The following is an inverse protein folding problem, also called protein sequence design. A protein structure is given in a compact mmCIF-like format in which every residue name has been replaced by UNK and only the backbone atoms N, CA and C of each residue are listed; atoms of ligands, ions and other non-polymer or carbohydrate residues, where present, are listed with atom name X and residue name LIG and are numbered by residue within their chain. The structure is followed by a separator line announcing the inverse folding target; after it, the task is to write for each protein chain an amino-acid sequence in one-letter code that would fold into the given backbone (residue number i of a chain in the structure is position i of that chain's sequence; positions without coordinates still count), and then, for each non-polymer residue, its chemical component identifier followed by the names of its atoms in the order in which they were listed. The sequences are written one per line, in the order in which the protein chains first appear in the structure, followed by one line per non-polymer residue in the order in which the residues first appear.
data_IF_639948283601
#
_entry.id   IF_639948283601
#
_cell.length_a   1.000
_cell.length_b   1.000
_cell.length_c   1.000
_cell.angle_alpha   90.00
_cell.angle_beta   90.00
_cell.angle_gamma   90.00
#
_symmetry.space_group_name_H-M   'P 1'
#
loop_
_entity.id
_entity.type
_entity.pdbx_description
1 polymer ?
#
# COMPACT_ATOMS: atom_id res chain seq x y z
N UNK A 1 25.55 -0.77 -11.80
CA UNK A 1 26.02 -2.25 -10.83
C UNK A 1 24.89 -1.87 -9.05
N UNK A 2 25.50 -1.09 -8.51
CA UNK A 2 24.49 -0.64 -7.18
C UNK A 2 23.89 -0.80 -6.73
N UNK A 3 23.00 0.13 -7.02
CA UNK A 3 21.59 0.59 -7.42
C UNK A 3 20.68 -0.87 -7.59
N UNK A 4 21.50 -1.49 -8.67
CA UNK A 4 20.63 -2.14 -9.46
C UNK A 4 20.61 -3.93 -8.54
N UNK A 5 21.72 -3.82 -7.73
CA UNK A 5 21.90 -5.12 -6.49
C UNK A 5 20.59 -4.63 -5.03
N UNK A 6 20.81 -3.70 -4.80
CA UNK A 6 19.78 -2.72 -3.53
C UNK A 6 18.39 -3.04 -4.20
N UNK A 7 18.32 -2.76 -5.15
CA UNK A 7 16.98 -2.84 -6.18
C UNK A 7 16.07 -4.16 -5.94
N UNK A 8 17.25 -5.50 -6.41
CA UNK A 8 17.11 -6.53 -6.52
C UNK A 8 16.61 -7.19 -5.00
N UNK A 9 18.03 -6.77 -4.15
CA UNK A 9 17.73 -7.37 -2.59
C UNK A 9 16.56 -6.93 -2.02
N UNK A 10 15.63 -6.10 -2.51
CA UNK A 10 14.62 -5.09 -2.14
C UNK A 10 13.18 -5.99 -2.32
N UNK A 11 13.53 -6.51 -3.91
CA UNK A 11 12.11 -7.72 -4.62
C UNK A 11 12.40 -8.63 -3.50
N UNK A 12 13.42 -9.32 -3.23
CA UNK A 12 13.57 -10.85 -3.23
C UNK A 12 13.21 -10.84 -1.37
N UNK A 13 13.25 -9.96 -0.84
CA UNK A 13 12.37 -9.35 0.90
C UNK A 13 11.22 -9.34 0.53
N UNK A 14 10.65 -9.00 -0.72
CA UNK A 14 9.73 -9.08 -0.60
C UNK A 14 9.16 -10.19 -0.74
N UNK A 15 9.73 -10.74 -1.60
CA UNK A 15 8.91 -12.44 -2.15
C UNK A 15 9.23 -13.09 -0.83
N UNK A 16 10.28 -12.94 -0.34
CA UNK A 16 10.69 -14.22 0.85
C UNK A 16 9.61 -13.63 1.87
N UNK A 17 9.10 -12.51 2.46
CA UNK A 17 8.49 -12.04 3.42
C UNK A 17 6.83 -12.68 3.08
N UNK A 18 6.51 -12.69 1.03
CA UNK A 18 5.55 -13.19 1.23
C UNK A 18 5.02 -14.59 1.38
N UNK A 19 6.31 -14.84 1.01
CA UNK A 19 6.31 -16.68 0.93
C UNK A 19 5.93 -17.28 2.29
N UNK A 20 7.05 -16.12 2.96
CA UNK A 20 7.15 -16.64 4.59
C UNK A 20 5.68 -17.45 5.25
N UNK A 21 4.85 -16.65 4.55
CA UNK A 21 3.09 -17.38 5.32
C UNK A 21 3.19 -18.62 5.09
N UNK A 22 3.51 -19.61 4.32
CA UNK A 22 3.33 -20.63 4.10
C UNK A 22 4.45 -21.72 5.08
N UNK A 23 5.38 -20.78 5.73
CA UNK A 23 6.24 -21.56 7.26
C UNK A 23 5.75 -21.24 8.50
N UNK A 24 5.27 -19.94 8.20
CA UNK A 24 5.19 -19.37 9.41
C UNK A 24 3.47 -19.48 10.23
N UNK A 25 2.68 -19.21 9.05
CA UNK A 25 1.11 -19.24 9.79
C UNK A 25 1.11 -20.59 10.04
N UNK A 26 1.35 -21.92 9.36
CA UNK A 26 0.86 -23.04 10.79
C UNK A 26 1.54 -23.13 11.95
N UNK A 27 2.84 -22.34 11.83
CA UNK A 27 3.21 -23.07 13.27
C UNK A 27 2.54 -21.97 14.13
N UNK A 28 2.35 -20.95 13.82
CA UNK A 28 1.95 -19.65 14.63
C UNK A 28 0.14 -20.04 14.96
N UNK A 29 -0.30 -20.75 13.77
CA UNK A 29 -1.72 -20.92 14.20
C UNK A 29 -1.82 -22.21 15.38
N UNK A 30 -0.84 -23.42 15.19
CA UNK A 30 -0.91 -23.99 16.47
C UNK A 30 -0.49 -23.43 17.70
N UNK A 31 0.58 -22.50 18.05
CA UNK A 31 0.80 -21.76 19.21
C UNK A 31 -0.90 -21.14 19.35
N UNK A 32 -1.57 -20.36 18.42
CA UNK A 32 -2.75 -19.75 18.63
C UNK A 32 -3.69 -20.60 19.33
N UNK A 33 -3.64 -21.49 18.68
CA UNK A 33 -4.63 -22.37 18.78
C UNK A 33 -4.40 -23.19 20.71
N UNK A 34 -3.31 -22.76 21.25
CA UNK A 34 -2.89 -23.22 22.63
C UNK A 34 -3.52 -21.86 23.97
N UNK A 35 -3.77 -20.79 23.12
CA UNK A 35 -3.87 -19.41 23.52
C UNK A 35 -5.29 -19.38 23.49
N UNK A 36 -5.70 -18.43 25.21
CA UNK A 36 -6.92 -17.86 25.06
C UNK A 36 -7.48 -16.17 24.35
N UNK A 37 -7.63 -17.19 22.88
CA UNK A 37 -7.72 -16.37 22.20
C UNK A 37 -9.11 -16.12 21.08
N UNK A 38 -10.10 -15.41 21.13
CA UNK A 38 -11.24 -15.65 20.45
C UNK A 38 -11.20 -15.87 18.93
N UNK A 39 -10.39 -15.81 18.06
CA UNK A 39 -10.52 -16.32 16.56
C UNK A 39 -8.79 -16.44 16.52
N UNK A 40 -8.64 -17.77 16.68
CA UNK A 40 -6.87 -18.65 16.38
C UNK A 40 -6.63 -18.26 14.71
N UNK A 41 -7.57 -18.44 14.24
CA UNK A 41 -7.03 -17.84 12.50
C UNK A 41 -6.90 -16.78 12.15
N UNK A 42 -8.04 -15.52 12.71
CA UNK A 42 -7.65 -14.03 12.42
C UNK A 42 -6.33 -13.48 13.12
N UNK A 43 -6.24 -14.01 14.54
CA UNK A 43 -4.69 -13.84 15.10
C UNK A 43 -3.24 -13.93 14.82
N UNK A 44 -3.38 -15.20 13.99
CA UNK A 44 -2.51 -15.91 13.38
C UNK A 44 -2.46 -15.31 11.95
N UNK A 45 -3.09 -14.39 11.13
CA UNK A 45 -2.64 -13.74 10.13
C UNK A 45 -2.08 -12.26 10.57
N UNK A 46 -2.68 -11.64 11.42
CA UNK A 46 -2.60 -10.48 11.71
C UNK A 46 -1.02 -10.37 12.76
N UNK A 47 -0.75 -11.37 13.40
CA UNK A 47 0.81 -11.26 14.12
C UNK A 47 1.92 -11.61 13.04
N UNK A 48 1.69 -12.41 11.82
CA UNK A 48 2.01 -12.67 10.91
C UNK A 48 2.34 -11.73 9.82
N UNK A 49 1.20 -11.04 9.37
CA UNK A 49 1.53 -9.63 8.31
C UNK A 49 1.90 -8.27 9.20
N UNK A 50 2.08 -8.54 10.57
CA UNK A 50 2.30 -7.20 11.41
C UNK A 50 4.41 -7.79 10.96
N UNK A 51 4.15 -9.21 12.08
CA UNK A 51 5.95 -9.09 11.95
C UNK A 51 6.89 -9.33 10.84
N UNK A 52 5.90 -10.15 9.68
CA UNK A 52 6.65 -10.19 8.66
C UNK A 52 6.38 -8.78 7.63
N UNK A 53 6.24 -7.68 7.68
CA UNK A 53 6.18 -6.83 7.34
C UNK A 53 7.20 -5.97 8.06
N UNK A 54 7.14 -5.95 9.43
CA UNK A 54 7.58 -4.87 9.88
C UNK A 54 9.59 -5.41 9.99
N UNK A 55 9.65 -6.74 9.30
CA UNK A 55 11.15 -7.11 9.04
C UNK A 55 11.69 -6.73 8.20
N UNK A 56 10.57 -6.97 6.76
CA UNK A 56 10.92 -6.68 5.93
C UNK A 56 11.30 -5.37 5.21
N UNK A 57 10.55 -4.36 5.93
CA UNK A 57 10.12 -2.87 5.77
C UNK A 57 11.75 -2.43 6.58
N UNK A 58 11.72 -2.81 8.14
CA UNK A 58 13.04 -2.61 8.72
C UNK A 58 14.72 -2.85 8.06
N UNK A 59 14.97 -4.46 7.63
CA UNK A 59 15.66 -4.95 6.55
C UNK A 59 16.04 -4.06 5.54
N UNK A 60 14.83 -4.20 4.55
CA UNK A 60 14.67 -2.54 3.46
C UNK A 60 15.30 -1.18 3.52
N UNK A 61 15.21 -0.84 4.63
CA UNK A 61 15.74 0.29 5.11
C UNK A 61 17.20 0.41 5.39
N UNK A 62 17.59 -0.75 6.42
CA UNK A 62 19.18 -1.03 6.75
C UNK A 62 19.42 -1.05 5.38
N UNK A 63 19.37 -1.68 4.13
CA UNK A 63 20.23 -1.87 3.49
C UNK A 63 20.03 -0.77 2.01
N UNK A 64 18.72 0.43 2.18
CA UNK A 64 19.13 1.40 1.56
C UNK A 64 19.90 2.35 2.11
N UNK A 65 19.93 2.12 3.48
CA UNK A 65 21.07 3.55 4.62
C UNK A 65 22.18 3.09 4.18
N UNK A 66 22.60 1.88 3.66
CA UNK A 66 23.92 1.84 3.42
C UNK A 66 24.65 1.90 1.81
N UNK A 67 23.30 2.25 1.15
CA UNK A 67 23.67 2.29 -0.22
C UNK A 67 22.83 4.08 -0.76
N UNK A 68 23.45 4.97 -0.05
CA UNK A 68 23.37 6.18 -0.18
C UNK A 68 22.73 6.82 -1.61
N UNK A 69 22.88 5.97 -2.56
CA UNK A 69 23.12 6.44 -4.17
C UNK A 69 21.30 6.27 -4.30
N UNK A 70 20.86 5.00 -3.78
CA UNK A 70 19.63 4.24 -4.36
C UNK A 70 18.51 5.32 -4.38
N UNK A 71 18.48 6.05 -2.96
CA UNK A 71 17.17 7.45 -3.32
C UNK A 71 16.96 8.28 -4.43
N UNK A 72 18.42 8.30 -5.01
CA UNK A 72 19.01 9.56 -5.77
C UNK A 72 18.00 9.30 -7.03
N UNK A 73 17.40 10.77 -7.42
CA UNK A 73 16.72 10.73 -8.72
C UNK A 73 17.73 10.49 -10.09
N UNK A 74 16.85 9.80 -10.61
CA UNK A 74 17.54 9.54 -12.27
C UNK A 74 18.26 10.68 -12.78
N UNK A 75 17.35 11.66 -13.22
CA UNK A 75 17.62 13.33 -13.87
C UNK A 75 17.17 14.25 -12.63
N UNK A 76 17.24 15.77 -12.42
CA UNK A 76 17.23 16.30 -12.64
C UNK A 76 17.19 16.78 -10.98
N UNK A 77 16.41 17.52 -10.28
CA UNK A 77 16.77 17.89 -8.62
C UNK A 77 15.37 17.05 -8.21
N UNK A 78 15.25 16.97 -6.88
CA UNK A 78 14.48 16.36 -6.09
C UNK A 78 13.95 18.07 -5.10
N UNK A 79 12.47 17.90 -5.73
CA UNK A 79 11.28 18.57 -4.33
C UNK A 79 12.11 18.69 -3.05
N UNK A 80 11.99 19.74 -2.55
CA UNK A 80 12.73 20.12 -0.79
C UNK A 80 12.00 19.13 -0.34
N UNK A 81 12.02 18.45 0.87
CA UNK A 81 10.95 17.83 1.95
C UNK A 81 9.50 18.51 1.77
N UNK A 82 9.57 19.76 2.36
CA UNK A 82 8.23 20.29 2.38
C UNK A 82 7.68 20.78 1.49
N UNK A 83 8.07 20.76 0.22
CA UNK A 83 7.31 20.21 -1.21
C UNK A 83 6.87 18.97 -1.50
N UNK A 84 7.93 17.96 -1.18
CA UNK A 84 7.56 16.33 -1.59
C UNK A 84 6.28 16.52 0.00
N UNK A 85 6.10 16.61 1.11
CA UNK A 85 5.26 16.71 1.74
C UNK A 85 3.94 17.32 1.35
N UNK A 86 4.21 18.35 0.78
CA UNK A 86 2.86 19.34 0.71
C UNK A 86 2.14 18.43 -0.90
N UNK A 87 3.25 17.54 -1.99
CA UNK A 87 2.97 16.96 -2.95
C UNK A 87 2.15 15.78 -2.07
N UNK A 88 2.83 15.22 -1.48
CA UNK A 88 1.98 14.12 -0.88
C UNK A 88 0.54 14.51 -0.36
N UNK A 89 0.39 15.16 0.26
CA UNK A 89 -1.01 15.68 0.92
C UNK A 89 -2.27 16.20 -0.33
N UNK A 90 -1.52 16.83 -1.95
CA UNK A 90 -2.34 16.99 -2.72
C UNK A 90 -2.24 15.71 -3.06
N UNK A 91 -1.58 14.61 -3.42
CA UNK A 91 -1.49 13.33 -3.61
C UNK A 91 -2.70 12.43 -3.35
N UNK A 92 -2.83 12.54 -2.21
CA UNK A 92 -3.95 11.81 -1.48
C UNK A 92 -5.25 12.11 -2.35
N UNK A 93 -5.56 13.77 -2.43
CA UNK A 93 -6.78 14.24 -2.80
C UNK A 93 -6.93 13.86 -4.57
N UNK A 94 -5.77 13.56 -4.91
CA UNK A 94 -5.92 13.12 -6.27
C UNK A 94 -5.89 11.38 -6.47
N UNK A 95 -5.39 10.96 -6.08
CA UNK A 95 -5.89 9.57 -5.57
C UNK A 95 -7.47 9.28 -5.23
N UNK A 96 -8.12 9.67 -4.46
CA UNK A 96 -9.13 9.75 -3.54
C UNK A 96 -10.23 10.04 -4.78
N UNK A 97 -10.21 11.24 -5.52
CA UNK A 97 -11.12 11.06 -6.52
C UNK A 97 -10.86 10.32 -7.79
N UNK A 98 -9.30 9.64 -8.12
CA UNK A 98 -9.17 9.17 -9.25
C UNK A 98 -9.99 7.83 -8.33
N UNK A 99 -9.74 7.03 -7.65
CA UNK A 99 -10.60 5.96 -7.00
C UNK A 99 -12.28 5.94 -6.66
N UNK A 100 -13.03 7.23 -6.44
CA UNK A 100 -14.26 7.40 -6.16
C UNK A 100 -14.86 7.50 -8.48
N UNK A 101 -13.82 7.87 -9.22
CA UNK A 101 -14.22 7.90 -10.78
C UNK A 101 -14.00 6.49 -11.12
N UNK A 102 -12.72 5.72 -10.43
CA UNK A 102 -12.65 4.29 -10.69
C UNK A 102 -13.63 3.10 -10.37
N UNK A 103 -14.24 3.51 -8.77
CA UNK A 103 -15.21 2.92 -8.15
C UNK A 103 -17.01 3.01 -8.97
N UNK A 104 -16.96 4.55 -9.59
CA UNK A 104 -18.10 4.48 -10.02
C UNK A 104 -18.19 4.08 -11.50
N UNK A 105 -16.96 3.83 -12.05
CA UNK A 105 -17.11 3.29 -13.55
C UNK A 105 -16.86 1.39 -13.47
N UNK A 106 -16.28 0.98 -12.27
CA UNK A 106 -16.77 -0.35 -12.04
C UNK A 106 -18.08 -0.67 -11.63
N UNK A 107 -18.80 0.11 -11.24
CA UNK A 107 -20.34 0.11 -11.04
C UNK A 107 -20.70 0.29 -12.32
N UNK A 108 -20.67 0.74 -13.28
CA UNK A 108 -21.16 0.67 -15.05
C UNK A 108 -20.81 -0.49 -14.94
N UNK A 109 -19.81 -1.09 -14.98
CA UNK A 109 -19.16 -2.19 -15.51
C UNK A 109 -19.97 -3.70 -14.98
N UNK A 110 -20.97 -3.10 -13.85
CA UNK A 110 -21.20 -4.36 -13.20
C UNK A 110 -20.46 -4.97 -11.81
N UNK A 111 -19.27 -4.45 -11.30
CA UNK A 111 -18.61 -4.47 -10.46
C UNK A 111 -19.64 -4.34 -9.03
N UNK A 112 -19.39 -5.07 -8.18
CA UNK A 112 -19.92 -4.49 -6.73
C UNK A 112 -19.43 -3.52 -6.21
N UNK A 113 -19.77 -2.64 -5.27
CA UNK A 113 -19.15 -2.21 -4.45
C UNK A 113 -18.32 -3.06 -3.18
N UNK A 114 -17.12 -2.48 -2.87
CA UNK A 114 -16.58 -3.74 -1.87
C UNK A 114 -15.41 -3.75 -2.10
N UNK A 115 -14.14 -4.40 -0.66
CA UNK A 115 -13.44 -4.90 -1.23
C UNK A 115 -12.82 -6.32 -0.59
N UNK A 116 -12.73 -7.18 -1.52
CA UNK A 116 -12.74 -8.29 -0.40
C UNK A 116 -11.21 -8.47 0.77
N UNK A 117 -10.43 -7.67 -0.19
CA UNK A 117 -9.07 -7.74 0.44
C UNK A 117 -9.50 -6.82 1.89
N UNK A 118 -9.91 -5.55 1.42
CA UNK A 118 -9.93 -4.39 2.27
C UNK A 118 -10.89 -5.37 3.51
N UNK A 119 -12.41 -5.62 3.42
CA UNK A 119 -12.89 -6.40 4.45
C UNK A 119 -12.05 -7.70 5.35
N UNK A 120 -11.39 -8.32 4.44
CA UNK A 120 -10.07 -9.33 5.44
C UNK A 120 -9.13 -8.74 6.03
N UNK A 121 -8.53 -7.76 5.66
CA UNK A 121 -7.95 -6.78 6.44
C UNK A 121 -9.13 -6.12 7.82
N UNK A 122 -9.79 -5.67 7.35
CA UNK A 122 -10.37 -4.93 8.72
C UNK A 122 -10.96 -5.93 9.86
N UNK A 123 -11.24 -7.26 9.75
CA UNK A 123 -11.30 -8.26 10.73
C UNK A 123 -9.85 -8.45 11.08
N UNK A 124 -9.22 -8.80 10.85
CA UNK A 124 -7.63 -8.73 10.95
C UNK A 124 -7.46 -8.05 11.68
N UNK A 125 -7.70 -7.08 11.76
CA UNK A 125 -6.96 -5.81 12.67
C UNK A 125 -7.96 -5.65 13.44
N UNK A 126 -9.58 -6.14 14.00
CA UNK A 126 -9.86 -6.26 14.66
C UNK A 126 -9.46 -6.78 15.83
N UNK A 127 -8.90 -7.95 15.22
CA UNK A 127 -8.64 -9.21 16.23
C UNK A 127 -6.99 -9.04 16.59
N UNK A 128 -5.78 -8.17 15.60
CA UNK A 128 -4.81 -7.93 16.20
C UNK A 128 -4.87 -6.40 15.96
N UNK A 129 -4.69 -5.21 16.23
CA UNK A 129 -4.72 -3.78 16.18
C UNK A 129 -3.45 -3.35 15.57
N UNK A 130 -2.62 -4.40 15.79
CA UNK A 130 -1.04 -3.75 15.27
C UNK A 130 -1.16 -3.69 13.84
N UNK A 131 -1.82 -4.90 13.31
CA UNK A 131 -1.86 -5.61 11.79
C UNK A 131 -2.08 -4.00 11.27
N UNK A 132 -3.00 -2.71 11.72
CA UNK A 132 -2.98 -1.93 11.05
C UNK A 132 -1.51 -0.91 10.26
N UNK A 133 -0.74 -1.02 11.18
CA UNK A 133 1.11 -0.60 10.76
C UNK A 133 0.99 -1.03 9.32
N UNK A 134 0.34 -2.58 9.21
CA UNK A 134 0.88 -3.15 8.03
C UNK A 134 0.57 -2.57 6.70
N UNK A 135 -0.83 -2.11 7.01
CA UNK A 135 -1.80 -1.59 5.66
C UNK A 135 -1.26 -0.33 5.40
N UNK A 136 -0.97 0.37 6.59
CA UNK A 136 -0.91 2.31 6.55
C UNK A 136 0.47 2.61 6.38
N UNK A 137 1.34 1.55 7.00
CA UNK A 137 3.16 2.17 7.11
C UNK A 137 3.33 1.10 6.10
N UNK A 138 3.76 -0.03 6.50
CA UNK A 138 5.02 -0.89 6.02
C UNK A 138 4.17 -0.94 4.12
N UNK A 139 2.86 -1.42 4.25
CA UNK A 139 3.25 -1.94 2.79
C UNK A 139 3.45 -0.70 2.08
N UNK A 140 2.61 0.25 2.34
CA UNK A 140 3.37 1.86 1.40
C UNK A 140 4.17 2.06 1.09
N UNK A 141 5.37 1.92 2.23
CA UNK A 141 6.46 1.52 1.89
C UNK A 141 7.32 1.21 1.72
N UNK A 142 7.16 -0.34 1.07
CA UNK A 142 8.08 -1.60 0.61
C UNK A 142 7.36 -0.95 -1.01
N UNK A 143 5.67 -1.10 -0.98
CA UNK A 143 4.96 -0.94 -2.29
C UNK A 143 6.00 0.28 -3.05
N UNK A 144 6.12 1.40 -2.47
CA UNK A 144 6.51 2.47 -3.40
C UNK A 144 7.85 2.15 -3.74
N UNK A 145 8.01 1.71 -2.93
CA UNK A 145 10.27 1.38 -3.31
C UNK A 145 9.94 0.29 -4.44
N UNK A 146 9.27 -0.74 -4.59
CA UNK A 146 9.05 -1.78 -5.29
C UNK A 146 8.28 -0.84 -6.91
N UNK A 147 7.16 -0.74 -6.84
CA UNK A 147 6.68 0.08 -8.08
C UNK A 147 6.92 1.36 -8.64
N UNK A 148 7.63 2.27 -8.01
CA UNK A 148 7.90 3.40 -8.07
C UNK A 148 9.54 3.60 -8.29
N UNK A 149 10.31 3.23 -7.40
CA UNK A 149 11.87 3.25 -7.11
C UNK A 149 12.17 2.16 -8.18
N UNK A 150 11.80 0.89 -8.05
CA UNK A 150 12.32 -0.14 -9.21
C UNK A 150 11.89 0.12 -10.53
N UNK A 151 10.79 -0.29 -10.42
CA UNK A 151 10.00 -0.51 -11.97
C UNK A 151 9.86 0.76 -12.62
N UNK A 152 9.21 1.71 -11.92
CA UNK A 152 8.83 2.69 -13.09
C UNK A 152 10.27 3.47 -13.27
N UNK A 153 11.18 3.49 -11.90
CA UNK A 153 12.31 4.65 -12.14
C UNK A 153 13.62 3.32 -13.15
N UNK A 154 13.35 2.52 -13.27
CA UNK A 154 14.13 1.81 -14.17
C UNK A 154 13.34 1.69 -16.11
N UNK A 155 12.27 1.90 -16.04
CA UNK A 155 11.20 1.86 -17.28
C UNK A 155 11.07 3.32 -18.05
N UNK A 156 11.35 4.03 -17.41
CA UNK A 156 11.23 5.76 -17.20
C UNK A 156 12.45 6.09 -18.39
N UNK A 157 13.33 5.52 -18.05
CA UNK A 157 14.55 6.32 -18.62
C UNK A 157 14.76 5.79 -20.10
N UNK A 158 14.46 4.05 -20.31
CA UNK A 158 14.54 3.74 -21.17
C UNK A 158 13.05 3.88 -22.36
N UNK A 159 11.70 4.45 -21.54
CA UNK A 159 11.22 4.79 -22.51
C UNK A 159 10.45 6.05 -22.40
N UNK A 160 8.73 6.44 -21.89
CA UNK A 160 8.35 7.42 -21.81
C UNK A 160 7.46 7.56 -20.19
N UNK A 161 6.89 8.83 -19.72
CA UNK A 161 6.28 8.82 -18.54
C UNK A 161 5.24 7.84 -18.51
N UNK A 162 4.02 7.83 -19.68
CA UNK A 162 2.88 6.96 -19.98
C UNK A 162 2.90 5.93 -19.64
N UNK A 163 4.00 5.21 -20.49
CA UNK A 163 4.46 3.74 -20.33
C UNK A 163 4.98 2.78 -19.07
N UNK A 164 6.01 3.97 -18.61
CA UNK A 164 6.55 3.92 -17.36
C UNK A 164 5.43 3.43 -16.52
N UNK A 165 4.82 4.36 -16.35
CA UNK A 165 3.52 4.95 -15.29
C UNK A 165 2.61 3.45 -15.42
N UNK A 166 1.98 3.15 -16.86
CA UNK A 166 1.14 2.25 -16.86
C UNK A 166 1.10 0.59 -16.57
N UNK A 167 2.96 0.61 -17.17
CA UNK A 167 3.41 -0.60 -16.45
C UNK A 167 3.39 -0.98 -15.10
N UNK A 168 4.17 0.25 -14.27
CA UNK A 168 4.32 0.19 -12.83
C UNK A 168 2.41 0.17 -11.93
N UNK A 169 1.74 0.61 -12.66
CA UNK A 169 0.44 0.69 -12.04
C UNK A 169 -0.47 -0.35 -12.44
N UNK A 170 -0.32 -1.04 -13.33
CA UNK A 170 -0.57 -2.46 -13.73
C UNK A 170 -0.48 -3.80 -13.04
N UNK A 171 0.93 -3.50 -12.70
CA UNK A 171 1.68 -4.42 -11.73
C UNK A 171 1.68 -3.95 -10.29
N UNK A 172 1.45 -3.08 -9.92
CA UNK A 172 0.96 -3.00 -8.70
C UNK A 172 -0.85 -3.16 -8.32
N UNK A 173 -1.56 -2.96 -9.56
CA UNK A 173 -2.81 -3.39 -9.55
C UNK A 173 -2.98 -4.97 -9.01
N UNK A 174 -2.00 -5.90 -10.09
CA UNK A 174 -2.18 -7.66 -10.38
C UNK A 174 -1.22 -7.78 -8.83
N UNK A 175 -0.73 -7.26 -8.08
CA UNK A 175 0.12 -7.44 -6.86
C UNK A 175 -1.18 -7.98 -5.74
N UNK A 176 -2.62 -6.80 -5.56
CA UNK A 176 -3.18 -7.16 -4.73
C UNK A 176 -3.99 -8.26 -5.33
N UNK A 177 -3.85 -8.89 -6.48
CA UNK A 177 -5.09 -10.49 -6.77
C UNK A 177 -6.12 -9.98 -6.43
N UNK A 178 -7.12 -8.81 -6.60
CA UNK A 178 -8.15 -8.50 -6.74
C UNK A 178 -8.47 -8.14 -8.10
N UNK A 179 -8.58 -9.02 -9.20
CA UNK A 179 -9.22 -8.80 -10.25
C UNK A 179 -10.26 -8.11 -10.76
N UNK A 180 -11.38 -8.08 -9.89
CA UNK A 180 -12.68 -7.44 -9.88
C UNK A 180 -12.34 -5.89 -10.00
N UNK A 181 -11.51 -5.22 -8.98
CA UNK A 181 -11.17 -3.84 -8.53
C UNK A 181 -9.38 -3.94 -9.49
N UNK A 182 -10.05 -3.87 -10.67
CA UNK A 182 -8.02 -3.74 -11.01
C UNK A 182 -7.73 -2.44 -11.39
N UNK A 183 -9.52 -1.77 -11.97
CA UNK A 183 -9.18 -0.14 -12.16
C UNK A 183 -9.02 0.12 -11.03
N UNK A 184 -9.64 0.31 -9.88
CA UNK A 184 -9.04 1.11 -9.13
C UNK A 184 -7.85 1.32 -8.55
N UNK A 185 -7.24 -0.42 -8.51
CA UNK A 185 -5.97 -0.58 -8.13
C UNK A 185 -4.71 0.46 -9.03
N UNK A 186 -5.00 0.38 -10.37
CA UNK A 186 -4.50 0.46 -11.61
C UNK A 186 -4.48 2.39 -11.31
N UNK A 187 -5.78 3.03 -10.97
CA UNK A 187 -5.75 4.61 -11.17
C UNK A 187 -4.72 5.08 -10.05
N UNK A 188 -4.69 4.51 -8.43
CA UNK A 188 -4.20 4.55 -7.38
C UNK A 188 -2.90 4.70 -8.36
N UNK A 189 -1.88 3.36 -9.31
CA UNK A 189 -0.76 3.15 -9.11
C UNK A 189 0.00 4.28 -10.21
N UNK A 190 -0.94 4.75 -10.88
CA UNK A 190 -0.83 5.79 -11.87
C UNK A 190 -0.73 6.82 -11.18
N UNK A 191 -1.60 7.27 -10.30
CA UNK A 191 -1.73 8.56 -9.90
C UNK A 191 -0.10 8.93 -8.96
N UNK A 192 -0.06 7.28 -8.18
CA UNK A 192 1.48 7.47 -6.94
C UNK A 192 2.83 7.81 -8.35
N UNK A 193 3.02 6.89 -9.30
CA UNK A 193 3.62 7.42 -10.40
C UNK A 193 3.94 8.78 -11.20
N UNK A 194 3.15 9.18 -11.40
CA UNK A 194 2.55 10.73 -11.54
C UNK A 194 3.50 11.55 -10.41
N UNK A 195 2.96 11.73 -9.04
CA UNK A 195 3.47 12.05 -8.20
C UNK A 195 4.83 11.97 -7.92
N UNK A 196 5.57 10.50 -8.38
CA UNK A 196 6.88 10.32 -7.60
C UNK A 196 7.02 10.88 -8.90
N UNK A 197 6.75 11.19 -10.33
CA UNK A 197 7.53 11.50 -11.44
C UNK A 197 7.41 13.28 -11.61
N UNK A 198 6.31 13.73 -10.69
CA UNK A 198 6.58 14.94 -10.08
C UNK A 198 7.71 16.13 -9.24
N UNK A 199 7.76 14.75 -7.97
CA UNK A 199 8.46 15.47 -7.27
C UNK A 199 10.26 14.49 -7.48
N UNK A 200 10.27 13.52 -8.03
CA UNK A 200 11.17 12.97 -7.92
C UNK A 200 11.48 12.62 -6.68
N UNK A 201 10.97 12.19 -5.38
CA UNK A 201 11.45 12.43 -4.29
C UNK A 201 10.29 10.89 -3.75
N UNK A 202 10.91 9.56 -3.39
CA UNK A 202 9.75 8.57 -2.73
C UNK A 202 8.63 8.99 -2.01
N UNK A 203 9.13 9.88 -0.75
CA UNK A 203 8.41 10.16 0.02
C UNK A 203 6.93 11.34 -0.42
N UNK A 204 6.91 11.70 -1.31
CA UNK A 204 5.39 12.25 -1.84
C UNK A 204 4.69 11.33 -2.09
N UNK A 205 5.00 10.40 -2.73
CA UNK A 205 3.97 9.16 -3.11
C UNK A 205 3.51 7.81 -2.02
N UNK A 206 4.86 7.92 -1.15
CA UNK A 206 4.85 7.43 0.36
C UNK A 206 3.60 8.05 0.74
N UNK A 207 3.62 9.11 1.40
CA UNK A 207 2.56 9.71 1.94
C UNK A 207 1.07 9.81 1.63
N UNK A 208 1.09 10.20 0.19
CA UNK A 208 0.13 9.89 -0.03
C UNK A 208 -0.93 8.27 -0.33
N UNK A 209 0.20 7.60 -0.24
CA UNK A 209 -0.49 5.86 -0.33
C UNK A 209 -0.80 5.93 1.53
N UNK A 210 -0.12 6.41 2.31
CA UNK A 210 0.17 6.02 3.57
C UNK A 210 -1.52 6.79 3.85
N UNK A 211 -1.87 7.79 3.92
CA UNK A 211 -2.95 8.70 4.18
C UNK A 211 -4.32 8.31 3.35
N UNK A 212 -4.04 7.59 2.25
CA UNK A 212 -5.22 6.75 1.37
C UNK A 212 -5.75 6.08 2.34
N UNK A 213 -4.58 5.05 2.22
CA UNK A 213 -4.87 3.41 3.15
C UNK A 213 -5.28 3.59 5.04
N UNK A 214 -4.91 4.79 5.60
CA UNK A 214 -5.35 5.24 6.80
C UNK A 214 -6.73 5.79 6.70
N UNK A 215 -6.87 6.72 5.46
CA UNK A 215 -8.12 7.27 5.29
C UNK A 215 -9.11 5.85 5.15
N UNK A 216 -8.64 4.99 4.42
CA UNK A 216 -9.66 3.83 4.10
C UNK A 216 -9.74 2.82 5.24
N UNK A 217 -9.12 2.56 6.26
CA UNK A 217 -8.76 2.48 7.52
C UNK A 217 -10.17 2.82 8.49
N UNK A 218 -9.72 4.14 8.77
CA UNK A 218 -10.78 5.21 9.47
C UNK A 218 -12.01 4.53 9.11
N UNK A 219 -12.77 5.05 7.77
CA UNK A 219 -13.92 4.88 7.25
C UNK A 219 -14.17 3.67 7.33
N UNK A 220 -13.64 1.86 7.16
CA UNK A 220 -14.29 1.38 7.82
C UNK A 220 -14.25 0.74 9.02
N UNK A 221 -13.63 1.30 10.09
CA UNK A 221 -13.55 1.20 11.39
C UNK A 221 -14.77 1.54 11.78
N UNK A 222 -15.07 3.07 11.50
CA UNK A 222 -15.81 3.87 12.22
C UNK A 222 -17.26 4.22 11.32
N UNK A 223 -17.24 3.63 10.20
CA UNK A 223 -18.49 4.09 9.34
C UNK A 223 -19.65 3.46 9.84
N UNK A 224 -20.18 2.45 9.79
CA UNK A 224 -21.58 2.44 10.61
C UNK A 224 -21.62 3.07 11.73
N UNK A 225 -20.61 3.44 12.81
CA UNK A 225 -21.08 3.96 13.37
C UNK A 225 -21.46 5.69 13.22
N UNK A 226 -20.60 6.64 12.67
CA UNK A 226 -20.64 7.75 11.77
C UNK A 226 -22.73 7.22 11.01
N UNK A 227 -22.96 6.36 10.42
CA UNK A 227 -23.98 5.93 9.60
C UNK A 227 -25.20 5.56 10.44
N UNK A 228 -25.18 5.07 11.84
CA UNK A 228 -25.91 5.21 12.39
C UNK A 228 -26.21 6.79 13.50
N UNK A 229 -25.02 7.09 13.55
CA UNK A 229 -24.75 8.90 14.08
C UNK A 229 -26.09 9.66 13.18
N UNK A 230 -25.83 9.30 11.80
CA UNK A 230 -26.48 10.25 10.37
C UNK A 230 -27.58 10.31 10.51
N UNK A 231 -28.12 8.85 10.80
CA UNK A 231 -29.41 8.51 10.54
C UNK A 231 -30.39 8.65 12.07
N UNK A 232 -29.93 8.70 13.43
CA UNK A 232 -30.25 9.25 14.14
C UNK A 232 -30.19 10.75 14.23
N UNK A 233 -29.08 11.41 14.03
CA UNK A 233 -29.34 13.06 13.46
C UNK A 233 -30.77 13.42 12.48
N UNK A 234 -30.90 12.83 11.38
CA UNK A 234 -31.59 12.68 10.48
C UNK A 234 -32.36 13.37 10.79
N UNK A 235 -33.26 12.09 11.59
CA UNK A 235 -34.38 11.92 12.81
C UNK A 235 -34.72 12.81 13.98
N UNK A 236 -34.01 13.79 14.12
CA UNK A 236 -34.10 14.97 15.38
C UNK A 236 -35.10 16.06 14.37
N UNK A 237 -36.42 16.48 15.47
CA UNK A 237 -36.78 17.53 14.89
C UNK A 237 -36.39 18.68 14.92
#
# INVERSE_FOLDING_TARGET
MKQQKTGLYILIIYCVMQLSGALFVPLLHKLMQTMDVKDPVLTTFGWWVFISMGIATLVTLLIIRKDKTFLRPLKGQQATLGKAIGWGIIGFFLVFFGQIIAANLELVLGVEPGSANTEQFIEIAHSVPFAIFSIVIFAPILEELIFRRIIFGSLLPKTNFFVAALVSAIAFAVIHFEFTHLLLYAVSGFIFAFIYYKTKRIIASIISHMLLNGFVVIVQFYGETIQKFLETYSQMP
#
